data_IF_476866842264
#
_entry.id   IF_476866842264
#
_cell.length_a   1.000
_cell.length_b   1.000
_cell.length_c   1.000
_cell.angle_alpha   90.00
_cell.angle_beta   90.00
_cell.angle_gamma   90.00
#
_symmetry.space_group_name_H-M   'P 1'
#
loop_
_entity.id
_entity.type
_entity.pdbx_description
1 polymer ?
#
# COMPACT_ATOMS: atom_id res chain seq x y z
N UNK A 1 -12.32 -30.17 -22.25
CA UNK A 1 -11.42 -30.29 -21.30
C UNK A 1 -10.09 -29.99 -21.84
N UNK A 2 -9.73 -28.64 -21.20
CA UNK A 2 -7.95 -28.56 -21.61
C UNK A 2 -6.79 -29.33 -21.80
N UNK A 3 -6.31 -29.31 -22.56
CA UNK A 3 -5.23 -30.77 -23.03
C UNK A 3 -4.02 -30.42 -21.74
N UNK A 4 -3.84 -29.26 -22.05
CA UNK A 4 -2.95 -28.98 -20.85
C UNK A 4 -2.52 -28.91 -19.61
N UNK A 5 -3.81 -28.65 -18.89
CA UNK A 5 -4.24 -28.92 -17.79
C UNK A 5 -4.40 -30.27 -17.29
N UNK A 6 -4.15 -31.49 -17.96
CA UNK A 6 -4.51 -32.67 -17.98
C UNK A 6 -3.39 -33.51 -17.67
N UNK A 7 -2.39 -33.24 -18.78
CA UNK A 7 -0.71 -33.09 -18.89
C UNK A 7 -0.27 -32.71 -17.21
N UNK A 8 -0.20 -31.46 -17.21
CA UNK A 8 0.17 -31.04 -15.99
C UNK A 8 -0.09 -31.55 -14.84
N UNK A 9 -1.70 -32.21 -15.35
CA UNK A 9 -1.96 -32.84 -13.78
C UNK A 9 -1.32 -34.44 -13.94
N UNK A 10 -1.08 -34.74 -14.78
CA UNK A 10 -0.63 -36.34 -15.09
C UNK A 10 1.20 -36.21 -14.65
N UNK A 11 1.68 -35.37 -15.26
CA UNK A 11 3.20 -35.15 -14.96
C UNK A 11 3.10 -35.35 -13.02
N UNK A 12 2.36 -34.51 -12.60
CA UNK A 12 2.79 -34.13 -11.19
C UNK A 12 2.49 -35.62 -10.59
N UNK A 13 1.36 -36.61 -10.66
CA UNK A 13 0.85 -37.53 -10.36
C UNK A 13 2.32 -38.67 -10.68
N UNK A 14 2.86 -38.48 -11.57
CA UNK A 14 4.29 -39.11 -11.96
C UNK A 14 5.29 -39.08 -10.89
N UNK A 15 5.58 -38.19 -10.20
CA UNK A 15 6.48 -37.54 -9.59
C UNK A 15 7.09 -38.60 -8.89
N UNK A 16 8.32 -38.78 -8.57
CA UNK A 16 8.49 -40.40 -7.65
C UNK A 16 8.63 -39.43 -5.98
N UNK A 17 8.50 -40.54 -5.02
CA UNK A 17 7.32 -39.69 -3.87
C UNK A 17 8.61 -38.83 -2.86
N UNK A 18 7.99 -38.07 -2.09
CA UNK A 18 7.98 -36.60 -1.35
C UNK A 18 8.78 -35.90 -2.56
N UNK A 19 8.20 -34.71 -2.71
CA UNK A 19 8.06 -33.62 -3.75
C UNK A 19 7.83 -32.45 -2.92
N UNK A 20 9.04 -31.40 -2.27
CA UNK A 20 8.38 -30.53 -1.20
C UNK A 20 7.77 -29.35 -2.47
N UNK A 21 7.73 -29.58 -3.50
CA UNK A 21 6.90 -28.04 -4.40
C UNK A 21 5.39 -28.67 -4.65
N UNK A 22 5.15 -29.97 -4.29
CA UNK A 22 3.61 -30.18 -4.65
C UNK A 22 2.94 -30.65 -3.58
N UNK A 23 1.69 -30.61 -3.48
CA UNK A 23 1.31 -30.73 -2.17
C UNK A 23 -0.24 -31.04 -2.94
N UNK A 24 -0.83 -32.70 -2.56
CA UNK A 24 -2.27 -32.63 -2.50
C UNK A 24 -2.69 -32.77 -1.67
N UNK A 25 -4.59 -32.18 -2.00
CA UNK A 25 -5.47 -32.38 -0.78
C UNK A 25 -7.21 -32.49 -1.60
N UNK A 26 -7.63 -33.90 -0.82
CA UNK A 26 -8.98 -34.04 -1.25
C UNK A 26 -9.81 -32.80 -1.71
N UNK A 27 -9.63 -32.22 -0.70
CA UNK A 27 -10.53 -31.03 -0.88
C UNK A 27 -11.92 -30.74 -1.59
N UNK A 28 -13.28 -31.48 -0.98
CA UNK A 28 -14.50 -32.14 -2.07
C UNK A 28 -15.22 -31.22 -2.21
N UNK A 29 -15.41 -30.14 -1.10
CA UNK A 29 -16.40 -28.93 -1.22
C UNK A 29 -15.94 -27.48 -0.64
N UNK A 30 -15.04 -27.68 0.02
CA UNK A 30 -14.50 -26.50 1.14
C UNK A 30 -13.09 -26.98 1.11
N UNK A 31 -12.45 -26.21 1.64
CA UNK A 31 -11.08 -26.16 2.19
C UNK A 31 -10.96 -24.75 2.86
N UNK A 32 -10.40 -25.39 4.06
CA UNK A 32 -9.51 -24.42 5.32
C UNK A 32 -8.62 -22.91 4.59
N UNK A 33 -9.39 -21.98 4.99
CA UNK A 33 -8.56 -20.98 4.11
C UNK A 33 -7.15 -20.44 4.97
N UNK A 34 -6.96 -20.85 5.99
CA UNK A 34 -6.00 -20.66 6.93
C UNK A 34 -4.97 -21.66 6.61
N UNK A 35 -5.26 -22.61 6.64
CA UNK A 35 -4.64 -24.06 5.71
C UNK A 35 -3.98 -23.58 4.30
N UNK A 36 -4.74 -23.39 4.08
CA UNK A 36 -4.76 -23.02 2.09
C UNK A 36 -3.24 -22.03 1.90
N UNK A 37 -3.44 -20.83 2.87
CA UNK A 37 -2.31 -20.13 3.00
C UNK A 37 -1.25 -20.62 3.34
N UNK A 38 -0.94 -21.31 4.20
CA UNK A 38 0.10 -22.03 4.65
C UNK A 38 0.74 -22.83 3.62
N UNK A 39 0.02 -24.18 3.04
CA UNK A 39 0.60 -24.67 1.68
C UNK A 39 1.05 -23.61 1.07
N UNK A 40 0.39 -22.18 0.72
CA UNK A 40 0.94 -21.73 -0.21
C UNK A 40 2.27 -20.37 0.08
N UNK A 41 2.26 -19.84 1.04
CA UNK A 41 3.79 -20.14 1.55
C UNK A 41 4.82 -20.76 1.89
N UNK A 42 4.29 -22.22 2.20
CA UNK A 42 5.49 -22.88 2.51
C UNK A 42 5.90 -23.49 0.61
N UNK A 43 4.94 -23.48 -0.24
CA UNK A 43 5.30 -24.26 -1.45
C UNK A 43 6.03 -22.88 -2.16
N UNK A 44 6.04 -21.89 -1.70
CA UNK A 44 6.17 -21.12 -2.69
C UNK A 44 7.97 -20.81 -2.31
N UNK A 45 8.18 -20.70 -0.36
CA UNK A 45 9.63 -20.61 -0.25
C UNK A 45 10.03 -21.82 -0.71
N UNK A 46 10.19 -22.99 -0.85
CA UNK A 46 10.43 -24.44 -1.41
C UNK A 46 10.94 -24.25 -2.75
N UNK A 47 9.79 -23.65 -3.51
CA UNK A 47 9.89 -23.91 -5.17
C UNK A 47 11.13 -22.39 -5.17
N UNK A 48 11.51 -21.32 -4.04
CA UNK A 48 12.60 -20.42 -4.27
C UNK A 48 13.52 -20.74 -4.13
N UNK A 49 13.90 -21.74 -3.07
CA UNK A 49 15.19 -22.52 -2.75
C UNK A 49 15.65 -23.67 -3.90
N UNK A 50 14.52 -23.93 -4.64
CA UNK A 50 14.51 -25.25 -5.29
C UNK A 50 14.97 -24.47 -6.99
N UNK A 51 14.83 -23.15 -7.08
CA UNK A 51 15.11 -22.11 -8.28
C UNK A 51 13.87 -23.22 -9.16
N UNK A 52 12.95 -23.16 -9.08
CA UNK A 52 11.34 -23.70 -9.78
C UNK A 52 10.86 -22.52 -10.17
N UNK A 53 10.52 -22.33 -11.47
CA UNK A 53 9.02 -21.54 -11.47
C UNK A 53 7.92 -21.62 -11.14
N UNK A 54 7.16 -22.67 -10.60
CA UNK A 54 6.09 -22.79 -9.84
C UNK A 54 6.13 -23.90 -8.57
N UNK A 55 5.45 -24.02 -8.07
CA UNK A 55 4.98 -25.04 -6.84
C UNK A 55 3.44 -25.59 -7.59
N UNK A 56 2.86 -26.66 -6.91
CA UNK A 56 1.63 -27.00 -7.11
C UNK A 56 0.96 -27.25 -5.59
N UNK A 57 -0.40 -26.56 -5.59
CA UNK A 57 -1.31 -27.56 -4.98
C UNK A 57 -2.30 -27.76 -5.22
N UNK A 58 -2.59 -29.11 -5.09
CA UNK A 58 -3.79 -29.99 -6.05
C UNK A 58 -5.11 -29.86 -5.45
N UNK A 59 -6.09 -29.82 -5.65
CA UNK A 59 -7.29 -30.07 -5.25
C UNK A 59 -8.06 -31.26 -5.67
N UNK A 60 -8.94 -32.37 -5.13
CA UNK A 60 -9.33 -33.54 -5.60
C UNK A 60 -8.59 -34.41 -5.78
N UNK A 61 -7.47 -34.67 -5.17
CA UNK A 61 -6.98 -35.37 -4.88
C UNK A 61 -6.51 -36.50 -3.77
N UNK A 62 -6.55 -37.73 -3.36
CA UNK A 62 -6.12 -38.04 -2.31
C UNK A 62 -4.53 -38.26 -1.80
N UNK A 63 -4.64 -38.65 -0.52
CA UNK A 63 -2.88 -38.83 -0.14
C UNK A 63 -2.13 -39.77 -1.01
N UNK A 64 -3.01 -41.09 -1.18
CA UNK A 64 -2.65 -42.25 -1.84
C UNK A 64 -2.69 -41.77 -3.26
N UNK A 65 -2.80 -40.76 -3.91
CA UNK A 65 -2.55 -39.84 -5.40
C UNK A 65 -3.84 -40.52 -5.97
N UNK A 66 -4.88 -40.66 -5.64
CA UNK A 66 -6.25 -41.09 -5.94
C UNK A 66 -7.22 -40.06 -6.59
N UNK A 67 -7.58 -39.67 -7.68
CA UNK A 67 -8.22 -38.65 -7.86
C UNK A 67 -9.56 -38.87 -7.75
N UNK A 68 -10.14 -37.85 -6.80
CA UNK A 68 -11.18 -37.89 -6.04
C UNK A 68 -12.27 -36.53 -6.96
N UNK A 69 -11.54 -35.59 -7.58
CA UNK A 69 -12.49 -34.40 -7.98
C UNK A 69 -12.11 -33.51 -7.11
N UNK A 70 -12.86 -32.39 -7.44
CA UNK A 70 -13.18 -31.30 -6.50
C UNK A 70 -14.31 -30.41 -6.81
N UNK A 71 -14.83 -29.59 -6.21
CA UNK A 71 -16.22 -28.65 -6.34
C UNK A 71 -15.90 -27.53 -5.50
N UNK A 72 -14.89 -26.89 -5.31
CA UNK A 72 -14.02 -26.14 -4.83
C UNK A 72 -14.30 -24.78 -5.80
N UNK A 73 -15.01 -23.85 -5.38
CA UNK A 73 -15.12 -22.97 -6.24
C UNK A 73 -14.77 -23.30 -7.86
N UNK A 74 -16.04 -23.81 -7.95
CA UNK A 74 -15.91 -24.13 -9.81
C UNK A 74 -16.22 -22.89 -10.66
N UNK A 75 -16.90 -21.81 -10.27
CA UNK A 75 -16.58 -20.73 -11.07
C UNK A 75 -15.59 -20.17 -11.33
N UNK A 76 -14.59 -19.41 -12.06
CA UNK A 76 -13.69 -18.80 -12.85
C UNK A 76 -13.58 -17.21 -11.72
N UNK A 77 -14.54 -16.84 -11.24
CA UNK A 77 -14.67 -15.76 -10.87
C UNK A 77 -14.37 -15.79 -9.17
N UNK A 78 -14.44 -17.08 -8.41
CA UNK A 78 -14.41 -17.61 -7.29
C UNK A 78 -12.84 -17.92 -6.87
N UNK A 79 -12.39 -18.66 -8.23
CA UNK A 79 -11.11 -18.79 -8.23
C UNK A 79 -9.88 -17.69 -8.39
N UNK A 80 -10.56 -16.55 -8.90
CA UNK A 80 -9.80 -15.00 -9.08
C UNK A 80 -9.93 -14.55 -8.01
N UNK A 81 -10.98 -14.81 -7.19
CA UNK A 81 -11.20 -13.87 -5.88
C UNK A 81 -10.54 -14.69 -4.77
N UNK A 82 -10.17 -15.97 -5.23
CA UNK A 82 -9.46 -16.79 -4.16
C UNK A 82 -8.01 -16.51 -3.84
N UNK A 83 -7.16 -16.10 -5.45
CA UNK A 83 -5.72 -15.53 -5.79
C UNK A 83 -5.85 -14.04 -4.69
N UNK A 84 -6.89 -13.06 -5.05
CA UNK A 84 -6.67 -12.09 -4.07
C UNK A 84 -6.74 -11.85 -2.99
N UNK A 85 -7.62 -13.19 -2.33
CA UNK A 85 -7.52 -13.32 -0.70
C UNK A 85 -6.35 -13.98 -0.36
N UNK A 86 -5.51 -14.93 -1.25
CA UNK A 86 -4.24 -15.36 -0.55
C UNK A 86 -2.97 -14.52 -0.41
N UNK A 87 -2.98 -13.83 -1.89
CA UNK A 87 -2.07 -12.31 -1.88
C UNK A 87 -2.15 -11.50 -1.05
N UNK A 88 -3.20 -11.28 -0.24
CA UNK A 88 -3.88 -10.13 0.67
C UNK A 88 -3.53 -11.19 2.19
N UNK A 89 -3.09 -12.41 2.20
CA UNK A 89 -3.07 -12.82 3.98
C UNK A 89 -1.39 -13.15 3.48
N UNK A 90 -0.52 -12.82 2.48
CA UNK A 90 0.99 -13.26 2.75
C UNK A 90 1.15 -11.93 3.60
N UNK A 91 0.64 -10.40 2.50
CA UNK A 91 0.46 -9.23 2.86
C UNK A 91 0.56 -9.30 4.58
N UNK A 92 -0.75 -9.77 4.94
CA UNK A 92 -0.94 -9.92 6.47
C UNK A 92 0.20 -10.71 6.83
N UNK A 93 0.76 -11.51 6.74
CA UNK A 93 1.50 -12.19 7.91
C UNK A 93 2.87 -11.83 8.23
N UNK A 94 3.42 -11.05 6.75
CA UNK A 94 4.55 -10.20 6.41
C UNK A 94 3.89 -8.43 8.14
N UNK A 95 2.57 -8.31 7.74
CA UNK A 95 2.44 -7.41 8.67
C UNK A 95 2.32 -7.98 10.53
N UNK A 96 1.58 -9.01 10.32
CA UNK A 96 0.91 -9.63 11.80
C UNK A 96 2.24 -10.13 12.53
N UNK A 97 3.57 -10.38 11.90
CA UNK A 97 4.70 -10.93 12.29
C UNK A 97 5.41 -9.50 13.03
N UNK A 98 5.44 -8.30 12.19
CA UNK A 98 5.58 -7.48 12.56
C UNK A 98 4.91 -6.87 14.04
N UNK A 99 3.55 -6.18 13.71
CA UNK A 99 2.92 -5.89 14.81
C UNK A 99 1.52 -5.83 15.70
N UNK A 100 1.38 -7.21 15.44
CA UNK A 100 0.25 -7.80 15.87
C UNK A 100 -0.90 -7.82 16.05
N UNK A 101 -1.37 -7.80 14.40
CA UNK A 101 -2.43 -7.33 13.54
C UNK A 101 -2.80 -7.98 13.80
N UNK A 102 -4.88 -8.16 13.50
CA UNK A 102 -5.84 -8.74 12.59
C UNK A 102 -5.70 -9.16 11.76
N UNK A 103 -6.55 -10.24 11.33
CA UNK A 103 -7.02 -10.04 9.74
C UNK A 103 -7.48 -9.33 8.85
N UNK A 104 -8.37 -8.62 9.86
CA UNK A 104 -9.39 -7.37 9.86
C UNK A 104 -8.82 -6.14 9.18
N UNK A 105 -7.53 -5.56 10.39
CA UNK A 105 -6.71 -4.82 9.90
C UNK A 105 -5.76 -4.96 8.57
N UNK A 106 -5.56 -5.77 8.58
CA UNK A 106 -4.58 -6.11 7.38
C UNK A 106 -5.44 -5.70 6.11
N UNK A 107 -6.70 -6.25 6.36
CA UNK A 107 -7.05 -6.03 4.60
C UNK A 107 -7.57 -4.37 4.63
N UNK A 108 -7.74 -4.00 5.82
CA UNK A 108 -8.25 -2.59 5.83
C UNK A 108 -7.08 -2.13 5.40
N UNK A 109 -5.77 -2.21 6.00
CA UNK A 109 -4.43 -1.30 5.35
C UNK A 109 -4.14 -1.85 4.34
N UNK A 110 -4.68 -2.86 3.42
CA UNK A 110 -4.55 -3.15 1.94
C UNK A 110 -5.69 -1.93 1.26
N UNK A 111 -6.94 -2.50 1.94
CA UNK A 111 -7.51 -0.83 0.95
C UNK A 111 -7.30 0.15 1.00
N UNK A 112 -6.55 0.77 2.14
CA UNK A 112 -5.75 2.20 2.23
C UNK A 112 -4.66 2.31 1.01
N UNK A 113 -3.75 0.91 1.20
CA UNK A 113 -2.70 1.07 0.35
C UNK A 113 -3.07 1.40 -1.19
N UNK A 114 -4.07 0.69 -1.66
CA UNK A 114 -4.96 0.53 -3.02
C UNK A 114 -5.73 1.63 -3.19
N UNK A 115 -5.69 2.59 -1.93
CA UNK A 115 -6.76 4.29 -2.16
C UNK A 115 -8.26 3.85 -2.13
N UNK A 116 -8.70 2.20 -1.99
CA UNK A 116 -10.04 1.82 -1.81
C UNK A 116 -10.87 2.91 -0.63
N UNK A 117 -12.21 2.85 -0.23
CA UNK A 117 -13.13 3.55 0.76
C UNK A 117 -12.78 2.69 1.83
N UNK A 118 -12.47 3.10 2.93
CA UNK A 118 -12.99 2.55 4.12
C UNK A 118 -13.55 2.33 4.98
N UNK A 119 -14.63 1.71 5.46
CA UNK A 119 -15.78 2.27 6.17
C UNK A 119 -15.61 2.07 7.26
N UNK A 120 -16.22 3.38 8.27
CA UNK A 120 -16.01 3.96 9.56
C UNK A 120 -15.89 2.94 10.71
N UNK A 121 -16.08 1.87 11.17
CA UNK A 121 -15.53 0.86 11.65
C UNK A 121 -14.04 0.62 11.21
N UNK A 122 -12.94 0.33 10.18
CA UNK A 122 -12.29 0.08 9.70
C UNK A 122 -11.39 1.51 10.42
N UNK A 123 -11.56 2.89 9.75
CA UNK A 123 -11.28 3.78 10.17
C UNK A 123 -10.59 4.37 11.08
N UNK A 124 -12.29 3.84 12.05
CA UNK A 124 -11.85 4.29 13.89
C UNK A 124 -11.06 3.29 14.05
N UNK A 125 -10.89 1.68 13.60
CA UNK A 125 -9.89 0.88 14.53
C UNK A 125 -8.22 1.17 14.15
N UNK A 126 -8.45 1.25 12.59
CA UNK A 126 -6.78 2.02 12.56
C UNK A 126 -6.54 2.89 12.81
N UNK A 127 -7.05 4.06 13.17
CA UNK A 127 -6.57 5.33 13.50
C UNK A 127 -6.33 4.53 15.24
N UNK A 128 -6.97 4.23 15.87
CA UNK A 128 -7.56 4.25 17.52
C UNK A 128 -5.73 3.55 17.44
N UNK A 129 -5.51 2.36 16.57
CA UNK A 129 -3.98 1.93 16.40
C UNK A 129 -2.77 2.42 16.13
N UNK A 130 -3.08 3.72 15.59
CA UNK A 130 -2.20 4.27 14.85
C UNK A 130 -1.38 3.77 13.57
N UNK A 131 -2.08 2.92 12.86
CA UNK A 131 -1.63 2.16 11.90
C UNK A 131 -1.98 3.08 10.22
N UNK A 132 -2.20 3.80 10.53
CA UNK A 132 -3.19 5.17 9.64
C UNK A 132 -3.24 6.25 10.38
N UNK A 133 -2.50 6.98 8.72
CA UNK A 133 -2.67 9.03 9.11
C UNK A 133 -3.67 9.14 8.14
N UNK A 134 -4.14 10.93 7.96
CA UNK A 134 -4.69 11.67 7.34
C UNK A 134 -5.93 11.82 7.90
N UNK A 135 -6.86 12.19 6.75
CA UNK A 135 -8.70 12.42 7.05
C UNK A 135 -8.59 11.84 6.05
N UNK A 136 -10.56 11.89 6.40
CA UNK A 136 -11.67 11.05 4.71
C UNK A 136 -11.08 12.29 3.89
N UNK A 137 -11.32 11.70 2.68
CA UNK A 137 -11.56 10.68 2.33
C UNK A 137 -9.75 10.22 1.67
N UNK A 138 -9.06 10.99 2.18
CA UNK A 138 -7.26 10.49 1.94
C UNK A 138 -6.87 10.25 3.04
N UNK A 139 -6.76 8.82 3.39
CA UNK A 139 -6.16 8.12 3.81
C UNK A 139 -4.54 7.62 3.71
N UNK A 140 -3.57 7.43 4.45
CA UNK A 140 -2.43 6.57 4.19
C UNK A 140 -1.81 5.88 5.21
N UNK A 141 -0.74 5.26 4.91
CA UNK A 141 -0.28 4.10 5.96
C UNK A 141 0.61 4.92 6.70
N UNK A 142 0.86 5.01 8.00
CA UNK A 142 1.41 5.54 9.08
C UNK A 142 2.54 4.88 8.77
N UNK A 143 3.77 5.61 9.71
CA UNK A 143 5.34 5.85 9.81
C UNK A 143 5.80 4.60 10.06
N UNK A 144 4.62 3.86 11.27
CA UNK A 144 5.43 2.43 12.25
C UNK A 144 5.46 1.17 10.53
N UNK A 145 4.11 1.17 10.29
CA UNK A 145 3.93 0.28 9.22
C UNK A 145 4.64 0.45 7.84
N UNK A 146 5.05 1.86 7.42
CA UNK A 146 5.55 1.95 6.12
C UNK A 146 7.03 1.87 6.52
N UNK A 147 7.68 1.70 7.84
CA UNK A 147 8.94 1.44 8.15
C UNK A 147 9.40 -0.12 8.01
N UNK A 148 8.35 -1.11 8.90
CA UNK A 148 8.29 -2.24 8.47
C UNK A 148 8.09 -2.69 6.86
N UNK A 149 7.13 -2.53 6.25
CA UNK A 149 7.16 -2.51 5.09
C UNK A 149 7.95 -2.12 4.34
N UNK A 150 8.02 -1.96 2.92
CA UNK A 150 9.01 -2.00 1.86
C UNK A 150 8.34 -0.03 1.20
N UNK A 151 7.33 0.57 2.16
CA UNK A 151 6.21 1.35 1.83
C UNK A 151 7.22 3.11 2.44
N UNK A 152 7.91 2.79 2.59
CA UNK A 152 9.39 4.01 2.44
C UNK A 152 8.73 5.37 1.90
N UNK A 153 9.05 5.21 0.88
CA UNK A 153 8.98 5.88 -0.45
C UNK A 153 7.62 6.47 -0.39
N UNK A 154 6.49 5.51 -0.48
CA UNK A 154 5.06 6.16 -0.63
C UNK A 154 4.72 6.95 0.42
N UNK A 155 5.48 6.64 1.89
CA UNK A 155 4.72 7.09 3.01
C UNK A 155 5.15 8.89 3.04
N UNK A 156 6.71 8.78 2.43
CA UNK A 156 7.08 10.53 2.47
C UNK A 156 6.47 11.01 1.29
N UNK A 157 6.10 10.19 0.31
CA UNK A 157 5.07 10.81 -0.34
C UNK A 157 3.71 11.78 -0.26
N UNK A 158 3.32 10.97 0.73
CA UNK A 158 1.87 10.88 1.10
C UNK A 158 1.98 11.86 2.39
N UNK A 159 2.60 11.52 3.31
CA UNK A 159 2.79 12.99 4.61
C UNK A 159 2.95 13.97 3.74
N UNK A 160 3.67 14.24 2.68
CA UNK A 160 4.26 15.81 2.09
C UNK A 160 5.23 15.72 3.35
N UNK A 161 6.56 16.57 2.89
CA UNK A 161 7.66 16.78 3.89
C UNK A 161 6.84 17.73 4.57
N UNK A 162 7.38 18.08 6.34
CA UNK A 162 7.07 18.18 7.13
C UNK A 162 6.51 20.03 6.51
N UNK A 163 5.83 20.81 7.33
CA UNK A 163 5.55 22.16 6.96
C UNK A 163 6.62 22.94 6.83
N UNK A 164 7.39 23.04 7.99
CA UNK A 164 8.77 23.57 7.75
C UNK A 164 9.54 23.35 6.78
N UNK A 165 9.85 22.28 5.98
CA UNK A 165 10.52 21.92 4.71
C UNK A 165 9.73 23.11 3.51
N UNK A 166 8.68 22.82 3.55
CA UNK A 166 8.17 23.94 2.35
C UNK A 166 8.54 25.64 2.78
N UNK A 167 8.48 25.96 4.35
CA UNK A 167 8.46 27.25 4.82
C UNK A 167 9.86 27.42 4.53
N UNK A 168 10.94 26.71 4.72
CA UNK A 168 11.92 26.48 4.44
C UNK A 168 12.48 27.05 2.95
N UNK A 169 12.14 26.49 1.78
CA UNK A 169 11.84 26.13 0.64
C UNK A 169 11.52 27.67 0.35
N UNK A 170 10.48 28.11 0.48
CA UNK A 170 9.92 29.71 0.54
C UNK A 170 11.08 30.30 1.20
N UNK A 171 11.52 30.78 2.22
CA UNK A 171 12.59 30.97 2.46
C UNK A 171 13.73 31.73 1.69
N UNK A 172 14.29 29.98 1.26
CA UNK A 172 15.74 30.07 0.47
C UNK A 172 15.41 30.89 -0.65
N UNK A 173 14.17 30.28 -1.26
CA UNK A 173 14.25 30.95 -2.56
C UNK A 173 13.58 32.84 -3.12
N UNK A 174 12.63 33.47 -1.88
CA UNK A 174 13.04 34.66 -1.58
C UNK A 174 14.43 35.10 -1.28
N UNK A 175 15.68 34.43 -0.13
CA UNK A 175 16.92 34.78 0.21
C UNK A 175 17.44 34.51 -1.53
N UNK A 176 17.46 33.83 -2.36
CA UNK A 176 18.07 33.63 -3.85
C UNK A 176 17.26 34.81 -4.85
N UNK A 177 15.98 34.99 -4.66
CA UNK A 177 15.81 36.30 -5.40
C UNK A 177 15.27 37.64 -5.22
N UNK A 178 15.47 37.81 -4.05
CA UNK A 178 15.50 38.79 -3.17
C UNK A 178 13.64 39.26 -3.06
N UNK A 179 12.72 38.45 -4.17
CA UNK A 179 11.13 38.64 -3.66
C UNK A 179 10.56 37.34 -4.70
N UNK A 180 9.51 36.79 -4.18
CA UNK A 180 8.64 36.26 -4.62
C UNK A 180 6.98 36.39 -4.45
N UNK A 181 6.26 36.16 -6.05
CA UNK A 181 5.01 36.42 -6.48
C UNK A 181 4.30 35.19 -5.87
N UNK A 182 3.09 35.64 -5.90
CA UNK A 182 2.17 34.15 -5.20
C UNK A 182 2.13 32.97 -6.48
N UNK A 183 2.20 33.99 -7.89
CA UNK A 183 2.66 32.58 -8.93
C UNK A 183 3.45 32.05 -8.65
N UNK A 184 4.88 32.07 -8.83
CA UNK A 184 5.99 31.79 -8.15
C UNK A 184 6.11 31.25 -7.11
N UNK A 185 5.52 30.90 -6.24
CA UNK A 185 5.12 29.98 -5.01
C UNK A 185 4.73 28.99 -5.29
N UNK A 186 3.59 29.66 -5.59
CA UNK A 186 2.63 28.38 -6.52
C UNK A 186 3.57 27.53 -7.69
N UNK A 187 4.03 27.65 -8.26
CA UNK A 187 4.63 26.97 -8.94
C UNK A 187 5.84 26.39 -8.57
N UNK A 188 6.80 26.96 -7.70
CA UNK A 188 7.88 26.24 -6.66
C UNK A 188 7.03 24.99 -5.96
N UNK A 189 6.13 24.71 -5.66
CA UNK A 189 5.52 24.09 -4.36
C UNK A 189 4.81 22.98 -5.19
N UNK A 190 4.52 23.90 -6.44
CA UNK A 190 3.34 22.78 -7.29
C UNK A 190 3.42 21.04 -7.81
N UNK A 191 4.68 21.18 -8.14
CA UNK A 191 5.52 19.54 -8.20
C UNK A 191 6.02 18.88 -6.91
N UNK A 192 5.73 19.47 -5.47
CA UNK A 192 6.30 19.23 -4.35
C UNK A 192 5.33 18.83 -3.87
N UNK A 193 4.14 19.12 -3.36
CA UNK A 193 2.78 19.36 -3.11
C UNK A 193 2.54 17.85 -2.91
N UNK A 194 1.62 16.94 -2.05
CA UNK A 194 0.79 15.39 -2.22
C UNK A 194 0.17 15.45 -3.78
N UNK A 195 0.69 14.30 -4.20
CA UNK A 195 -0.20 14.01 -5.61
C UNK A 195 -1.42 13.69 -4.95
N UNK A 196 -2.21 13.61 -4.02
CA UNK A 196 -3.24 13.38 -3.73
C UNK A 196 -4.15 14.48 -3.31
N UNK A 197 -3.47 15.68 -3.25
CA UNK A 197 -4.26 17.08 -2.95
C UNK A 197 -4.45 17.55 -4.65
N UNK A 198 -5.63 17.65 -4.39
CA UNK A 198 -6.58 18.98 -5.58
C UNK A 198 -6.41 20.09 -5.67
N UNK A 199 -6.44 20.72 -6.85
CA UNK A 199 -6.14 21.95 -7.24
C UNK A 199 -6.18 23.11 -6.31
N UNK A 200 -7.51 23.03 -5.26
CA UNK A 200 -8.38 23.43 -4.49
C UNK A 200 -7.40 23.47 -3.08
N UNK A 201 -7.38 22.05 -2.57
CA UNK A 201 -6.11 22.09 -1.48
C UNK A 201 -5.20 22.50 -1.93
N UNK A 202 -4.22 22.20 -3.09
CA UNK A 202 -2.71 23.00 -3.21
C UNK A 202 -3.01 24.13 -2.99
N UNK A 203 -4.55 24.70 -3.47
CA UNK A 203 -3.74 26.77 -3.66
C UNK A 203 -3.97 26.98 -2.30
N UNK A 204 -4.81 26.41 -1.27
CA UNK A 204 -5.31 26.37 0.41
C UNK A 204 -3.84 26.50 0.88
N UNK A 205 -3.34 25.24 0.75
CA UNK A 205 -1.65 24.64 1.44
C UNK A 205 -0.76 25.87 1.18
N UNK A 206 -0.51 26.30 0.08
CA UNK A 206 -0.22 27.17 -0.35
C UNK A 206 -0.24 28.65 0.40
N UNK A 207 -1.81 29.00 0.53
CA UNK A 207 -1.82 30.26 1.09
C UNK A 207 -1.97 29.87 2.56
N UNK A 208 -1.78 29.01 3.39
CA UNK A 208 -1.48 28.48 4.65
C UNK A 208 -0.50 28.82 5.18
N UNK A 209 0.84 28.29 4.42
CA UNK A 209 2.05 28.36 4.46
C UNK A 209 2.77 30.23 4.50
N UNK A 210 2.01 30.88 3.54
CA UNK A 210 2.26 32.06 2.96
C UNK A 210 1.63 32.66 4.83
N UNK A 211 0.50 32.61 5.56
CA UNK A 211 0.34 33.20 6.34
C UNK A 211 0.81 32.59 7.25
N UNK A 212 1.80 31.50 7.59
CA UNK A 212 2.53 31.02 8.91
C UNK A 212 3.29 31.80 8.46
N UNK A 213 4.02 31.98 7.54
CA UNK A 213 5.71 33.02 7.45
C UNK A 213 5.48 34.60 7.60
N UNK A 214 4.10 34.78 7.26
CA UNK A 214 3.67 36.07 7.62
C UNK A 214 3.56 36.49 9.45
N UNK A 215 2.43 34.97 9.91
CA UNK A 215 2.32 35.61 11.73
C UNK A 215 3.26 35.34 12.01
N UNK A 216 4.33 34.55 11.53
CA UNK A 216 5.98 34.38 12.20
C UNK A 216 6.71 35.64 12.27
N UNK A 217 6.59 36.82 11.52
CA UNK A 217 7.26 37.67 11.36
C UNK A 217 8.33 37.68 10.57
N UNK A 218 8.67 36.32 9.64
CA UNK A 218 9.42 35.88 8.52
C UNK A 218 9.68 36.65 7.40
N UNK A 219 8.37 37.10 7.02
CA UNK A 219 7.98 37.54 5.49
C UNK A 219 6.94 38.78 5.46
N UNK A 220 7.18 39.87 4.57
CA UNK A 220 6.49 40.48 4.56
C UNK A 220 5.88 40.73 3.34
N UNK A 221 4.50 41.43 2.53
CA UNK A 221 3.91 41.69 1.62
C UNK A 221 4.83 43.28 1.60
N UNK A 222 4.88 43.60 0.44
CA UNK A 222 6.07 44.76 -0.54
C UNK A 222 4.95 45.09 -1.60
N UNK A 223 3.89 44.62 -2.09
CA UNK A 223 3.09 44.72 -2.87
C UNK A 223 2.02 45.33 -2.77
N UNK A 224 1.03 44.89 -3.64
CA UNK A 224 -1.05 44.86 -3.36
C UNK A 224 -1.29 44.15 -2.81
N UNK A 225 -2.39 43.68 -2.12
CA UNK A 225 -3.53 42.35 -2.07
C UNK A 225 -3.35 41.57 -3.39
N UNK A 226 -3.29 41.98 -4.48
CA UNK A 226 -3.80 41.68 -5.79
C UNK A 226 -2.68 40.72 -6.44
N UNK A 227 -1.10 41.80 -6.12
CA UNK A 227 -0.16 41.07 -6.57
C UNK A 227 0.74 41.26 -5.53
N UNK A 228 0.88 40.18 -4.50
CA UNK A 228 1.48 40.27 -3.82
C UNK A 228 2.89 40.15 -4.11
N UNK A 229 3.78 40.48 -3.67
CA UNK A 229 5.81 40.69 -3.68
C UNK A 229 6.16 40.49 -2.15
N UNK A 230 6.60 39.16 -1.73
CA UNK A 230 7.15 38.18 -0.75
C UNK A 230 8.48 38.99 -0.20
N UNK A 231 9.16 39.34 0.05
CA UNK A 231 10.08 39.44 1.03
C UNK A 231 10.04 38.85 2.19
N UNK A 232 11.55 38.73 2.39
CA UNK A 232 12.37 38.35 3.92
C UNK A 232 12.13 39.66 4.92
N UNK A 233 11.77 39.40 6.24
CA UNK A 233 11.93 41.12 7.15
C UNK A 233 12.86 40.73 7.84
N UNK A 234 13.50 39.55 7.64
CA UNK A 234 15.13 39.44 8.73
C UNK A 234 16.06 38.10 7.46
N UNK A 235 17.43 38.74 7.26
CA UNK A 235 17.74 37.86 6.73
C UNK A 235 18.31 36.67 7.92
N UNK A 236 18.09 35.50 7.33
CA UNK A 236 18.30 34.16 8.01
C UNK A 236 19.71 34.00 7.66
#
# INVERSE_FOLDING_TARGET
MNSDATAILNALLNLTAENEVVEFKEAKNGYDFTKLGKYFSALSNEANLKRQRSAWLVFGVKDNRQVVGSQFRPARKDLDSLKLEILDMDYARLLARTQDLTLSEVVALDKVQKRHPLTDDDERRLKARGLIEGRKPNFYIAKSVAQQTDQKASYSKNKAFDNQYYLDLICKAIKEHGSLSRKDIDELLWNKLPDWMDLKQKKSKVGNLISELRKAGTISNQGTFKEPKWVLLKPV
#
